data_IF_933992894296
#
_entry.id   IF_933992894296
#
_cell.length_a   1.000
_cell.length_b   1.000
_cell.length_c   1.000
_cell.angle_alpha   90.00
_cell.angle_beta   90.00
_cell.angle_gamma   90.00
#
_symmetry.space_group_name_H-M   'P 1'
#
loop_
_entity.id
_entity.type
_entity.pdbx_description
1 polymer ?
#
# COMPACT_ATOMS: atom_id res chain seq x y z
N UNK A 1 9.99 -27.88 17.17
CA UNK A 1 11.34 -26.75 15.98
C UNK A 1 11.61 -27.95 15.32
N UNK A 2 12.11 -27.39 13.76
CA UNK A 2 12.44 -28.79 13.76
C UNK A 2 14.05 -27.92 13.16
N UNK A 3 15.36 -28.91 13.12
CA UNK A 3 16.43 -28.81 13.24
C UNK A 3 16.67 -27.81 11.96
N UNK A 4 16.20 -27.80 10.33
CA UNK A 4 16.20 -27.53 9.54
C UNK A 4 15.17 -26.89 9.01
N UNK A 5 14.46 -25.73 8.62
CA UNK A 5 13.70 -25.43 7.39
C UNK A 5 14.47 -25.47 5.65
N UNK A 6 13.31 -25.28 4.77
CA UNK A 6 13.84 -24.95 3.72
C UNK A 6 13.98 -23.43 2.91
N UNK A 7 12.83 -22.97 4.06
CA UNK A 7 12.48 -21.81 3.83
C UNK A 7 12.09 -21.08 5.16
N UNK A 8 12.68 -19.84 5.86
CA UNK A 8 12.12 -19.11 6.60
C UNK A 8 11.56 -17.67 5.67
N UNK A 9 10.43 -17.64 6.47
CA UNK A 9 9.51 -16.08 5.90
C UNK A 9 9.63 -15.31 7.40
N UNK A 10 10.60 -14.05 7.09
CA UNK A 10 10.01 -12.99 8.10
C UNK A 10 8.86 -12.19 7.78
N UNK A 11 7.99 -12.02 8.83
CA UNK A 11 6.79 -11.42 8.52
C UNK A 11 5.49 -12.39 7.66
N UNK A 12 4.62 -11.88 8.94
CA UNK A 12 3.33 -12.75 8.81
C UNK A 12 1.79 -11.88 8.26
N UNK A 13 2.60 -11.23 6.78
CA UNK A 13 1.58 -10.24 6.30
C UNK A 13 1.53 -10.83 5.39
N UNK A 14 0.35 -10.24 4.28
CA UNK A 14 -0.31 -10.59 2.92
C UNK A 14 0.83 -11.08 1.92
N UNK A 15 1.99 -10.69 2.12
CA UNK A 15 3.25 -11.18 1.39
C UNK A 15 3.93 -12.10 1.95
N UNK A 16 4.23 -12.55 3.32
CA UNK A 16 4.63 -13.52 3.96
C UNK A 16 3.69 -14.90 3.84
N UNK A 17 2.78 -14.47 3.98
CA UNK A 17 1.70 -15.48 4.01
C UNK A 17 1.60 -16.18 2.64
N UNK A 18 1.73 -15.37 1.74
CA UNK A 18 1.27 -16.08 0.17
C UNK A 18 2.67 -16.39 -0.19
N UNK A 19 3.90 -15.89 0.14
CA UNK A 19 5.18 -16.25 -0.42
C UNK A 19 5.08 -18.19 0.42
N UNK A 20 4.78 -18.03 1.47
CA UNK A 20 5.06 -19.29 2.50
C UNK A 20 4.13 -20.41 1.95
N UNK A 21 3.00 -20.01 1.58
CA UNK A 21 2.00 -20.78 1.01
C UNK A 21 2.39 -21.35 -0.84
N UNK A 22 3.06 -20.36 -1.03
CA UNK A 22 3.65 -20.70 -2.54
C UNK A 22 4.78 -21.35 -2.68
N UNK A 23 5.86 -21.59 -1.29
CA UNK A 23 6.90 -23.01 -1.11
C UNK A 23 6.27 -23.85 -0.69
N UNK A 24 5.51 -23.69 0.39
CA UNK A 24 4.91 -25.13 0.83
C UNK A 24 4.00 -26.13 0.15
N UNK A 25 2.93 -25.44 -1.09
CA UNK A 25 2.45 -26.20 -2.02
C UNK A 25 3.52 -26.74 -2.36
N UNK A 26 4.28 -26.57 -2.55
CA UNK A 26 5.55 -27.29 -3.95
C UNK A 26 6.38 -28.14 -2.93
N UNK A 27 6.00 -28.12 -1.94
CA UNK A 27 6.51 -29.53 -0.89
C UNK A 27 7.73 -29.37 -0.15
N UNK A 28 7.89 -27.96 0.28
CA UNK A 28 9.00 -27.37 1.05
C UNK A 28 8.58 -27.12 2.47
N UNK A 29 9.65 -27.44 3.81
CA UNK A 29 8.96 -27.27 4.72
C UNK A 29 9.40 -25.65 5.28
N UNK A 30 8.59 -25.27 5.76
CA UNK A 30 8.90 -23.67 5.89
C UNK A 30 8.17 -22.95 7.10
N UNK A 31 8.90 -22.17 7.98
CA UNK A 31 8.67 -21.71 9.05
C UNK A 31 8.37 -20.17 8.74
N UNK A 32 7.41 -19.73 9.37
CA UNK A 32 7.41 -17.98 9.46
C UNK A 32 7.60 -17.63 10.51
N UNK A 33 7.80 -16.23 10.67
CA UNK A 33 8.79 -15.89 12.14
C UNK A 33 7.68 -14.32 12.09
N UNK A 34 7.04 -14.24 13.30
CA UNK A 34 6.00 -12.93 13.11
C UNK A 34 6.28 -12.39 14.57
N UNK A 35 6.62 -10.80 14.94
CA UNK A 35 6.52 -10.80 15.98
C UNK A 35 5.23 -10.14 16.99
N UNK A 36 4.06 -10.22 15.90
CA UNK A 36 3.03 -9.71 16.54
C UNK A 36 2.54 -10.90 17.58
N UNK A 37 1.59 -11.09 18.34
CA UNK A 37 1.08 -11.56 19.47
C UNK A 37 0.36 -12.81 18.63
N UNK A 38 -0.07 -12.26 17.71
CA UNK A 38 -1.38 -12.68 17.14
C UNK A 38 -1.42 -12.02 15.59
N UNK A 39 -1.07 -12.61 14.73
CA UNK A 39 -0.98 -12.51 13.13
C UNK A 39 -2.12 -11.58 12.63
N UNK A 40 -3.68 -12.51 12.77
CA UNK A 40 -4.55 -11.88 12.72
C UNK A 40 -4.90 -10.28 12.72
N UNK A 41 -4.69 -10.12 13.98
CA UNK A 41 -5.14 -8.35 14.92
C UNK A 41 -3.95 -7.80 13.84
N UNK A 42 -4.66 -6.83 13.56
CA UNK A 42 -4.49 -5.24 12.65
C UNK A 42 -3.72 -4.40 13.89
N UNK A 43 -2.50 -3.89 13.79
CA UNK A 43 -2.02 -3.12 14.98
C UNK A 43 -1.02 -2.08 13.96
N UNK A 44 -1.40 -2.12 13.18
CA UNK A 44 -0.78 -0.97 12.07
C UNK A 44 -2.18 -0.50 11.20
N UNK A 45 -1.66 0.74 10.80
CA UNK A 45 -2.72 1.80 10.01
C UNK A 45 -2.80 0.76 8.94
N UNK A 46 -4.08 0.83 8.02
CA UNK A 46 -4.34 0.44 6.83
C UNK A 46 -5.49 0.73 5.89
N UNK A 47 -5.81 1.32 4.95
CA UNK A 47 -7.60 1.71 4.56
C UNK A 47 -7.70 0.42 3.91
N UNK A 48 -7.50 -0.68 3.98
CA UNK A 48 -8.30 -2.06 3.75
C UNK A 48 -9.08 -1.96 2.78
N UNK A 49 -8.46 -1.46 1.37
CA UNK A 49 -9.06 -1.53 -0.03
C UNK A 49 -7.99 -2.17 -0.84
N UNK A 50 -9.07 -2.73 -2.15
CA UNK A 50 -8.32 -3.24 -3.19
C UNK A 50 -8.66 -2.59 -4.61
N UNK A 51 -8.24 -2.46 -5.40
CA UNK A 51 -8.13 -2.00 -6.78
C UNK A 51 -9.32 -2.58 -7.63
N UNK A 52 -10.11 -1.93 -8.78
CA UNK A 52 -11.32 -2.79 -9.23
C UNK A 52 -10.29 -3.68 -10.18
N UNK A 53 -11.45 -4.63 -10.49
CA UNK A 53 -11.18 -5.80 -11.63
C UNK A 53 -10.42 -5.58 -12.92
N UNK A 54 -11.01 -4.42 -13.39
CA UNK A 54 -10.88 -3.87 -14.78
C UNK A 54 -9.30 -3.18 -14.85
N UNK A 55 -8.83 -2.80 -13.73
CA UNK A 55 -7.28 -2.19 -14.03
C UNK A 55 -6.28 -3.22 -13.81
N UNK A 56 -5.39 -3.51 -14.99
CA UNK A 56 -4.42 -4.23 -15.19
C UNK A 56 -3.25 -3.53 -13.72
N UNK A 57 -2.77 -4.16 -12.27
CA UNK A 57 -1.62 -3.93 -11.58
C UNK A 57 -0.42 -4.88 -11.87
N UNK A 58 0.67 -4.47 -11.87
CA UNK A 58 1.73 -5.11 -12.16
C UNK A 58 1.46 -6.19 -13.67
N UNK A 59 0.82 -5.95 -14.46
CA UNK A 59 0.43 -6.94 -15.45
C UNK A 59 -0.51 -7.99 -15.01
N UNK A 60 -1.29 -7.48 -13.85
CA UNK A 60 -2.05 -8.38 -13.00
C UNK A 60 -3.64 -7.77 -13.16
N UNK A 61 -4.75 -8.68 -13.50
CA UNK A 61 -5.93 -8.19 -12.65
C UNK A 61 -6.54 -9.29 -11.62
N UNK A 62 -7.23 -8.24 -11.20
CA UNK A 62 -8.12 -9.14 -9.54
C UNK A 62 -9.27 -8.94 -9.81
N UNK A 63 -9.75 -10.19 -9.27
CA UNK A 63 -11.74 -9.90 -9.08
C UNK A 63 -11.43 -10.86 -7.74
N UNK A 64 -12.65 -10.56 -7.31
CA UNK A 64 -13.98 -11.62 -6.20
C UNK A 64 -14.60 -12.09 -6.36
N UNK A 65 -14.26 -13.75 -6.74
CA UNK A 65 -15.63 -14.29 -7.03
C UNK A 65 -16.12 -14.55 -6.01
N UNK A 66 -17.43 -13.75 -5.94
CA UNK A 66 -18.45 -13.81 -4.83
C UNK A 66 -18.95 -15.45 -4.44
N UNK A 67 -19.49 -15.94 -5.62
CA UNK A 67 -19.84 -17.53 -5.68
C UNK A 67 -19.03 -18.34 -4.71
N UNK A 68 -17.69 -18.50 -4.95
CA UNK A 68 -16.97 -19.95 -4.24
C UNK A 68 -15.65 -18.80 -3.37
N UNK A 69 -16.03 -17.41 -3.28
CA UNK A 69 -15.69 -16.74 -2.09
C UNK A 69 -14.24 -16.31 -2.26
N UNK A 70 -13.55 -16.22 -2.99
CA UNK A 70 -12.64 -16.29 -3.59
C UNK A 70 -12.02 -14.69 -4.15
N UNK A 71 -10.52 -14.61 -4.15
CA UNK A 71 -9.83 -13.65 -4.11
C UNK A 71 -8.89 -14.24 -5.46
N UNK A 72 -8.97 -13.74 -6.39
CA UNK A 72 -8.06 -14.72 -7.77
C UNK A 72 -7.57 -13.15 -8.54
N UNK A 73 -5.89 -13.70 -8.61
CA UNK A 73 -5.18 -13.31 -9.90
C UNK A 73 -5.37 -13.71 -11.04
N UNK A 74 -5.46 -14.20 -11.56
CA UNK A 74 -5.62 -15.49 -12.87
C UNK A 74 -4.24 -15.39 -13.69
N UNK A 75 -3.79 -14.04 -14.41
CA UNK A 75 -2.56 -13.50 -15.14
C UNK A 75 -1.29 -14.27 -13.67
N UNK A 76 -1.02 -14.28 -12.34
CA UNK A 76 -0.06 -15.09 -11.54
C UNK A 76 -0.57 -16.90 -11.17
N UNK A 77 -1.82 -16.85 -11.78
CA UNK A 77 -2.30 -18.19 -11.00
C UNK A 77 -2.39 -18.63 -9.57
N UNK A 78 -2.78 -17.00 -9.29
CA UNK A 78 -3.17 -17.26 -7.53
C UNK A 78 -4.72 -17.43 -7.29
N UNK A 79 -4.95 -17.82 -6.40
CA UNK A 79 -6.46 -17.83 -5.52
C UNK A 79 -6.44 -18.33 -4.06
N UNK A 80 -7.06 -17.45 -3.66
CA UNK A 80 -6.97 -18.22 -2.18
C UNK A 80 -8.66 -17.76 -1.36
N UNK A 81 -9.39 -18.81 -0.46
CA UNK A 81 -10.55 -17.97 -0.03
C UNK A 81 -10.22 -16.67 0.77
N UNK A 82 -11.59 -16.19 0.53
CA UNK A 82 -12.23 -14.48 1.10
C UNK A 82 -13.59 -14.70 2.27
N UNK A 83 -13.71 -15.14 3.02
CA UNK A 83 -15.40 -15.70 3.35
C UNK A 83 -15.65 -14.09 4.03
N UNK A 84 -14.52 -12.88 4.41
CA UNK A 84 -15.59 -11.77 4.60
C UNK A 84 -16.01 -10.98 3.98
N UNK A 85 -16.89 -10.24 4.26
CA UNK A 85 -17.69 -9.14 3.59
C UNK A 85 -16.84 -8.05 2.80
N UNK A 86 -17.60 -8.06 1.78
CA UNK A 86 -17.48 -6.85 0.80
C UNK A 86 -18.10 -5.73 0.58
N UNK A 87 -17.17 -4.42 0.49
CA UNK A 87 -18.16 -3.61 -0.12
C UNK A 87 -17.46 -2.82 -1.51
N UNK A 88 -18.48 -2.66 -2.43
CA UNK A 88 -17.90 -2.20 -3.58
C UNK A 88 -18.22 -0.64 -3.96
N UNK A 89 -17.42 -0.26 -4.16
CA UNK A 89 -16.89 1.36 -4.37
C UNK A 89 -17.27 2.17 -5.84
N UNK A 90 -18.09 2.64 -5.41
CA UNK A 90 -18.41 3.21 -7.25
C UNK A 90 -17.56 4.67 -7.22
N UNK A 91 -16.81 5.37 -6.73
CA UNK A 91 -16.79 6.90 -6.45
C UNK A 91 -15.76 7.35 -5.29
N UNK A 92 -14.79 7.73 -6.21
CA UNK A 92 -13.77 8.76 -5.12
C UNK A 92 -13.78 9.89 -4.94
N UNK A 93 -13.68 11.01 -4.30
CA UNK A 93 -13.71 12.12 -3.43
C UNK A 93 -12.77 12.29 -3.10
N UNK A 94 -11.75 13.91 -3.83
CA UNK A 94 -10.74 14.08 -3.27
C UNK A 94 -11.41 15.55 -2.73
N UNK A 95 -11.55 15.91 -1.55
CA UNK A 95 -11.89 16.88 -1.11
C UNK A 95 -11.38 18.40 -0.45
N UNK A 96 -11.15 19.63 -0.76
CA UNK A 96 -11.05 21.40 0.05
C UNK A 96 -10.91 20.71 1.38
N UNK A 97 -10.13 22.13 1.98
CA UNK A 97 -10.40 22.74 3.14
C UNK A 97 -12.17 23.45 2.79
N UNK A 98 -11.90 23.95 2.17
CA UNK A 98 -13.62 24.78 2.31
C UNK A 98 -14.79 23.94 1.51
N UNK A 99 -14.31 22.58 1.24
CA UNK A 99 -15.32 21.89 0.64
C UNK A 99 -15.49 21.80 -0.75
N UNK A 100 -14.90 22.42 -1.70
CA UNK A 100 -14.97 22.40 -3.13
C UNK A 100 -14.28 20.53 -3.40
N UNK A 101 -14.54 19.83 -4.38
CA UNK A 101 -14.33 18.41 -4.49
C UNK A 101 -14.02 18.24 -6.37
N UNK A 102 -13.12 17.26 -6.25
CA UNK A 102 -12.74 16.46 -7.35
C UNK A 102 -13.23 15.04 -6.96
N UNK A 103 -14.05 14.41 -8.37
CA UNK A 103 -15.05 13.38 -8.22
C UNK A 103 -14.27 12.14 -9.50
N UNK A 104 -13.80 11.27 -8.86
CA UNK A 104 -13.83 9.89 -9.57
C UNK A 104 -14.67 9.22 -9.39
N UNK A 105 -15.66 9.01 -10.63
CA UNK A 105 -16.79 8.10 -10.65
C UNK A 105 -17.36 8.38 -11.96
N UNK A 106 -18.23 7.27 -12.48
CA UNK A 106 -19.20 7.27 -13.45
C UNK A 106 -20.37 8.83 -12.83
N UNK A 107 -20.37 9.29 -14.72
CA UNK A 107 -21.47 10.15 -14.95
C UNK A 107 -22.52 10.11 -14.36
N UNK A 108 -22.97 11.04 -14.04
CA UNK A 108 -24.69 10.97 -13.61
C UNK A 108 -25.70 10.45 -14.70
N UNK A 109 -26.20 9.32 -14.18
CA UNK A 109 -26.72 8.72 -15.52
C UNK A 109 -26.26 7.89 -16.09
N UNK A 110 -25.46 7.37 -15.57
CA UNK A 110 -24.30 6.48 -16.80
C UNK A 110 -25.06 5.11 -16.29
N UNK A 111 -25.24 4.42 -18.00
CA UNK A 111 -26.07 2.81 -18.31
C UNK A 111 -24.59 2.08 -18.65
N UNK A 112 -24.35 1.17 -18.33
CA UNK A 112 -23.32 0.46 -18.91
C UNK A 112 -23.66 -0.26 -20.57
N UNK A 113 -23.00 -0.10 -21.25
CA UNK A 113 -23.08 -0.47 -22.92
C UNK A 113 -23.95 -1.91 -23.08
N UNK A 114 -23.66 -2.98 -22.05
CA UNK A 114 -24.60 -3.73 -22.37
C UNK A 114 -25.99 -4.56 -21.26
N UNK A 115 -26.66 -4.43 -21.94
CA UNK A 115 -28.01 -4.77 -21.29
C UNK A 115 -28.03 -5.70 -20.17
N UNK A 116 -27.92 -5.32 -18.64
CA UNK A 116 -27.71 -6.72 -17.47
C UNK A 116 -26.35 -6.24 -16.99
N UNK A 117 -25.60 -6.03 -17.51
CA UNK A 117 -24.39 -5.59 -16.97
C UNK A 117 -24.50 -4.21 -15.77
N UNK A 118 -23.68 -4.62 -14.59
CA UNK A 118 -23.63 -3.71 -13.84
C UNK A 118 -22.48 -2.71 -13.82
N UNK A 119 -22.52 -1.85 -13.00
CA UNK A 119 -21.38 -0.95 -12.97
C UNK A 119 -20.04 -1.57 -12.03
N UNK A 120 -19.14 -1.56 -12.81
CA UNK A 120 -17.96 -2.20 -12.06
C UNK A 120 -17.74 -1.04 -10.81
N UNK A 121 -17.22 -1.92 -9.65
CA UNK A 121 -16.72 -0.29 -8.65
C UNK A 121 -14.98 -0.59 -8.92
N UNK A 122 -14.79 0.99 -8.74
CA UNK A 122 -13.60 1.40 -8.89
C UNK A 122 -12.44 0.65 -7.40
N UNK A 123 -13.45 0.29 -6.35
CA UNK A 123 -12.34 -0.09 -5.36
C UNK A 123 -13.44 -1.14 -4.71
N UNK A 124 -12.56 -2.39 -4.01
CA UNK A 124 -13.50 -3.09 -3.23
C UNK A 124 -12.80 -2.87 -1.78
N UNK A 125 -14.00 -2.70 -0.73
CA UNK A 125 -13.33 -2.71 0.75
C UNK A 125 -13.48 -3.94 1.63
N UNK A 126 -12.39 -4.25 2.18
CA UNK A 126 -12.43 -5.82 2.81
C UNK A 126 -11.83 -6.15 4.17
N UNK A 127 -12.36 -6.89 4.96
CA UNK A 127 -11.60 -7.35 6.20
C UNK A 127 -10.28 -7.48 6.17
N UNK A 128 -8.97 -6.99 6.38
CA UNK A 128 -7.87 -7.68 6.71
C UNK A 128 -7.60 -8.32 7.74
N UNK A 129 -8.34 -8.23 8.84
CA UNK A 129 -8.30 -9.42 9.79
C UNK A 129 -8.66 -11.03 9.48
N UNK A 130 -9.78 -10.96 8.87
CA UNK A 130 -10.63 -11.97 7.95
C UNK A 130 -9.45 -12.62 6.73
N UNK A 131 -9.11 -11.81 5.83
CA UNK A 131 -7.95 -12.26 4.68
C UNK A 131 -6.57 -12.90 5.50
N UNK A 132 -6.31 -12.14 6.70
CA UNK A 132 -5.00 -13.00 7.54
C UNK A 132 -5.64 -14.17 7.88
N UNK A 133 -6.96 -14.71 8.53
CA UNK A 133 -7.13 -15.83 9.27
C UNK A 133 -7.71 -16.35 7.98
N UNK A 134 -8.00 -16.01 6.74
CA UNK A 134 -8.42 -17.39 5.88
C UNK A 134 -7.02 -17.85 5.15
N UNK A 135 -5.84 -16.92 4.72
CA UNK A 135 -4.53 -17.34 4.61
C UNK A 135 -4.18 -18.40 5.81
N UNK A 136 -3.80 -17.95 6.70
CA UNK A 136 -3.54 -18.88 7.80
C UNK A 136 -4.30 -20.12 7.54
N UNK A 137 -5.79 -20.30 7.40
CA UNK A 137 -6.30 -21.59 8.01
C UNK A 137 -5.80 -22.65 6.49
N UNK A 138 -5.71 -21.68 4.92
CA UNK A 138 -4.95 -22.32 4.08
C UNK A 138 -3.52 -23.06 4.19
N UNK A 139 -3.12 -22.03 4.96
CA UNK A 139 -1.84 -23.11 5.36
C UNK A 139 -1.35 -24.46 6.10
N UNK A 140 -2.43 -24.47 7.24
CA UNK A 140 -2.93 -26.13 8.05
C UNK A 140 -2.79 -26.56 7.21
N UNK A 141 -2.78 -26.87 5.88
CA UNK A 141 -3.13 -28.26 4.85
C UNK A 141 -1.80 -28.43 4.60
N UNK A 142 -0.45 -27.49 4.73
CA UNK A 142 0.69 -27.74 4.41
C UNK A 142 1.61 -27.77 5.60
N UNK A 143 3.40 -28.06 5.65
CA UNK A 143 4.09 -28.29 6.15
C UNK A 143 4.84 -26.70 6.63
N UNK A 144 4.09 -26.06 7.15
CA UNK A 144 4.14 -24.40 7.96
C UNK A 144 4.20 -24.89 9.16
N UNK A 145 5.22 -24.44 9.68
CA UNK A 145 5.72 -23.93 11.47
C UNK A 145 5.43 -22.65 11.43
N UNK A 146 4.32 -22.24 12.59
CA UNK A 146 4.63 -20.51 12.65
C UNK A 146 5.02 -20.43 14.37
N UNK A 147 5.77 -18.99 14.16
CA UNK A 147 6.11 -18.48 15.73
C UNK A 147 5.59 -16.90 15.55
N UNK A 148 4.72 -17.07 16.31
CA UNK A 148 4.06 -15.67 17.01
C UNK A 148 4.94 -15.27 17.88
N UNK A 149 4.76 -14.08 18.41
CA UNK A 149 5.83 -13.26 19.20
C UNK A 149 7.21 -13.72 19.11
N UNK A 150 7.62 -13.70 17.92
CA UNK A 150 8.78 -13.93 17.88
C UNK A 150 9.50 -12.69 16.84
N UNK A 151 9.87 -11.82 17.33
CA UNK A 151 10.64 -10.82 16.90
C UNK A 151 12.12 -10.88 16.02
N UNK A 152 12.53 -11.01 14.72
CA UNK A 152 13.48 -11.08 13.98
C UNK A 152 14.52 -10.31 14.62
N UNK A 153 16.07 -10.98 15.07
CA UNK A 153 17.02 -9.85 15.20
C UNK A 153 18.19 -9.92 14.90
N UNK A 154 18.31 -10.98 13.97
CA UNK A 154 19.96 -10.96 13.20
C UNK A 154 19.47 -11.99 11.93
N UNK A 155 20.68 -12.28 11.60
CA UNK A 155 20.70 -12.96 10.30
C UNK A 155 22.41 -13.58 10.16
N UNK A 156 22.70 -14.30 9.80
CA UNK A 156 24.07 -14.98 9.04
C UNK A 156 24.06 -16.25 8.36
N UNK A 157 25.13 -16.39 7.94
CA UNK A 157 25.57 -17.58 6.52
C UNK A 157 26.23 -18.81 7.33
N UNK A 158 25.88 -19.56 7.22
CA UNK A 158 26.83 -21.35 7.32
C UNK A 158 27.11 -21.85 5.90
N UNK A 159 27.80 -21.81 5.32
CA UNK A 159 27.95 -22.32 4.29
C UNK A 159 26.82 -21.94 3.03
N UNK A 160 26.12 -22.77 2.50
CA UNK A 160 25.22 -22.48 2.21
C UNK A 160 24.04 -22.28 2.72
N UNK A 161 24.02 -22.09 3.67
CA UNK A 161 22.57 -22.07 3.99
C UNK A 161 22.75 -20.49 4.73
N UNK A 162 21.63 -20.39 5.53
CA UNK A 162 20.90 -18.97 6.21
C UNK A 162 20.51 -19.62 7.37
N UNK A 163 21.13 -18.97 8.64
CA UNK A 163 20.30 -18.76 9.98
C UNK A 163 19.83 -17.52 10.39
N UNK A 164 18.44 -17.41 10.61
CA UNK A 164 17.82 -16.49 10.98
C UNK A 164 17.65 -16.41 12.94
N UNK A 165 18.11 -15.64 13.40
CA UNK A 165 17.76 -15.24 14.84
C UNK A 165 16.55 -14.84 14.64
N UNK A 166 15.89 -14.71 16.38
CA UNK A 166 14.82 -14.20 16.54
C UNK A 166 14.21 -14.99 17.76
N UNK A 167 13.44 -13.78 18.33
CA UNK A 167 13.16 -14.59 19.84
C UNK A 167 14.34 -15.19 20.81
N UNK A 168 15.60 -15.26 20.27
CA UNK A 168 16.35 -15.85 20.98
C UNK A 168 16.57 -17.32 20.45
N UNK A 169 15.88 -17.08 19.30
CA UNK A 169 16.23 -19.14 18.61
C UNK A 169 16.74 -18.34 17.44
N UNK A 170 17.62 -19.77 17.18
CA UNK A 170 17.71 -19.86 15.23
C UNK A 170 17.41 -20.58 14.75
N UNK A 171 16.72 -20.00 13.72
CA UNK A 171 16.23 -21.22 12.72
C UNK A 171 17.02 -20.69 11.45
N UNK A 172 17.61 -22.48 11.22
CA UNK A 172 18.26 -22.87 9.94
C UNK A 172 17.35 -23.07 8.64
N UNK A 173 18.33 -22.24 7.31
CA UNK A 173 17.22 -22.01 6.04
C UNK A 173 18.00 -22.65 5.10
N UNK A 174 17.81 -22.93 4.00
CA UNK A 174 18.50 -22.52 2.33
C UNK A 174 18.53 -21.20 1.90
N UNK A 175 16.86 -20.67 2.21
CA UNK A 175 16.52 -19.50 1.89
C UNK A 175 15.49 -18.57 2.84
N UNK A 176 15.59 -17.67 2.75
CA UNK A 176 14.94 -16.54 3.30
C UNK A 176 14.18 -15.60 2.72
N UNK A 177 12.78 -15.52 2.67
CA UNK A 177 11.80 -14.68 2.63
C UNK A 177 11.66 -13.62 3.22
N UNK A 178 12.31 -12.06 3.31
CA UNK A 178 12.09 -11.45 4.12
C UNK A 178 10.71 -10.22 3.21
N UNK A 179 9.67 -10.42 4.30
CA UNK A 179 8.23 -9.95 3.98
C UNK A 179 7.79 -9.19 5.37
N UNK A 180 8.65 -8.37 6.07
CA UNK A 180 8.57 -7.84 7.22
C UNK A 180 7.77 -6.32 7.42
N UNK A 181 7.47 -5.81 5.90
CA UNK A 181 7.01 -4.78 5.50
C UNK A 181 8.11 -3.39 5.33
N UNK A 182 7.37 -2.36 5.32
CA UNK A 182 7.99 -0.77 5.26
C UNK A 182 9.47 -0.65 5.69
N UNK A 183 9.54 -0.91 7.28
CA UNK A 183 10.42 -0.56 8.29
C UNK A 183 11.32 -2.01 8.54
N UNK A 184 11.35 -2.78 7.25
CA UNK A 184 12.08 -4.04 7.21
C UNK A 184 13.17 -3.66 7.84
N UNK A 185 13.44 -4.89 8.94
CA UNK A 185 14.92 -4.94 9.92
C UNK A 185 15.88 -5.61 8.80
N UNK A 186 15.16 -6.85 8.09
CA UNK A 186 15.63 -7.94 7.27
C UNK A 186 16.85 -6.96 6.17
N UNK A 187 16.02 -6.19 5.59
CA UNK A 187 15.96 -5.18 4.77
C UNK A 187 17.59 -4.34 4.97
N UNK A 188 17.77 -3.47 6.24
CA UNK A 188 17.79 -2.82 6.76
C UNK A 188 19.75 -3.93 7.24
N UNK A 189 19.46 -5.13 7.71
CA UNK A 189 20.89 -5.60 8.33
C UNK A 189 21.41 -5.96 6.63
N UNK A 190 20.90 -6.20 5.95
CA UNK A 190 21.37 -6.67 4.49
C UNK A 190 22.26 -5.60 3.86
N UNK A 191 21.46 -4.26 4.51
CA UNK A 191 22.35 -2.98 3.88
C UNK A 191 22.07 -2.60 2.47
N UNK A 192 20.57 -3.11 2.29
CA UNK A 192 19.64 -2.67 0.97
C UNK A 192 19.70 -1.48 1.08
N UNK A 193 19.30 -0.61 1.55
CA UNK A 193 19.24 0.49 2.25
C UNK A 193 20.43 1.05 2.01
N UNK A 194 21.35 1.47 1.99
CA UNK A 194 22.39 1.86 1.69
C UNK A 194 22.49 2.33 -0.42
N UNK A 195 21.40 1.89 -1.08
CA UNK A 195 21.61 2.13 -2.46
C UNK A 195 19.90 2.60 -2.71
N UNK A 196 19.34 2.92 -1.40
CA UNK A 196 17.80 3.53 -1.56
C UNK A 196 18.01 5.17 -1.24
N UNK A 197 17.26 5.83 -1.79
CA UNK A 197 16.84 6.92 -1.29
C UNK A 197 15.95 7.10 -0.62
N UNK A 198 15.44 7.21 0.86
CA UNK A 198 14.80 7.84 1.71
C UNK A 198 13.57 9.21 0.80
N UNK A 199 12.59 8.55 0.36
CA UNK A 199 11.49 9.67 -0.44
C UNK A 199 10.81 10.45 0.63
N UNK A 200 10.30 9.80 1.96
CA UNK A 200 9.56 10.50 2.74
C UNK A 200 9.08 9.72 3.97
N UNK A 201 9.13 10.25 4.99
CA UNK A 201 8.52 9.61 6.30
C UNK A 201 6.84 10.12 6.36
N UNK A 202 6.02 8.99 6.58
CA UNK A 202 4.63 9.25 6.61
C UNK A 202 4.09 8.83 8.42
N UNK A 203 3.71 9.87 8.52
CA UNK A 203 2.87 9.71 10.11
C UNK A 203 1.58 9.50 10.03
N UNK A 204 0.87 8.34 10.52
CA UNK A 204 -0.32 8.00 10.19
C UNK A 204 -0.67 8.12 12.01
N UNK A 205 -1.98 8.32 11.49
CA UNK A 205 -2.91 7.79 12.90
C UNK A 205 -4.45 7.40 12.46
N UNK A 206 -5.16 6.48 12.42
CA UNK A 206 -6.29 5.77 12.13
C UNK A 206 -7.39 5.55 13.22
N UNK A 207 -8.68 5.91 13.59
CA UNK A 207 -10.02 5.87 13.80
C UNK A 207 -10.47 4.27 13.17
N UNK A 208 -11.32 3.74 13.77
CA UNK A 208 -12.12 2.82 13.58
C UNK A 208 -13.27 3.84 14.07
N UNK A 209 -14.25 4.17 13.40
CA UNK A 209 -15.30 4.61 14.36
C UNK A 209 -16.59 4.51 13.45
N UNK A 210 -17.76 4.85 14.69
CA UNK A 210 -19.20 5.02 14.17
C UNK A 210 -19.74 5.86 14.14
N UNK A 211 -20.96 5.82 13.79
CA UNK A 211 -22.01 7.26 13.30
C UNK A 211 -20.91 8.35 12.36
N UNK A 212 -20.00 8.48 11.81
CA UNK A 212 -19.25 9.13 10.66
C UNK A 212 -20.29 9.42 9.46
N UNK A 213 -20.76 11.10 9.47
CA UNK A 213 -21.75 11.23 8.49
C UNK A 213 -20.71 11.71 7.27
N UNK A 214 -20.78 11.02 6.33
CA UNK A 214 -20.03 11.38 5.06
C UNK A 214 -20.86 12.41 4.52
N UNK A 215 -20.08 12.89 3.78
CA UNK A 215 -20.78 13.89 2.62
C UNK A 215 -20.67 13.59 1.53
N UNK A 216 -21.19 12.83 1.24
CA UNK A 216 -20.51 12.02 -0.06
C UNK A 216 -21.50 10.55 0.27
N UNK A 217 -21.88 9.66 -0.74
CA UNK A 217 -22.97 8.83 -0.89
C UNK A 217 -21.58 7.91 -0.08
N UNK A 218 -22.60 6.75 0.59
CA UNK A 218 -21.76 5.50 1.19
C UNK A 218 -21.10 4.45 0.65
N UNK A 219 -21.39 4.67 -0.64
CA UNK A 219 -20.65 3.60 -1.85
C UNK A 219 -19.25 4.41 -2.27
N UNK A 220 -18.60 5.33 -1.09
CA UNK A 220 -17.37 5.96 -1.68
C UNK A 220 -16.57 6.45 -1.08
N UNK A 221 -15.55 6.01 -1.43
CA UNK A 221 -13.95 7.29 -0.79
C UNK A 221 -14.19 8.34 -0.47
N UNK A 222 -13.77 9.19 0.73
CA UNK A 222 -13.72 10.54 0.99
C UNK A 222 -11.84 10.77 0.84
N UNK A 223 -10.95 11.24 0.42
CA UNK A 223 -10.18 12.23 0.58
C UNK A 223 -9.78 13.70 1.04
N UNK A 224 -9.76 13.99 1.84
CA UNK A 224 -9.77 15.04 2.41
C UNK A 224 -8.02 15.78 2.66
N UNK A 225 -8.08 17.11 3.10
CA UNK A 225 -6.97 17.90 3.23
C UNK A 225 -7.51 18.80 3.89
N UNK A 226 -6.38 18.90 5.20
CA UNK A 226 -7.32 20.34 6.31
C UNK A 226 -5.18 20.60 6.47
N UNK A 227 -5.02 21.64 7.13
CA UNK A 227 -4.14 22.31 7.17
C UNK A 227 -4.20 22.94 8.89
N UNK A 228 -3.24 22.29 9.31
CA UNK A 228 -2.94 22.55 11.01
C UNK A 228 -1.42 23.24 11.04
N UNK A 229 -1.82 24.40 11.77
CA UNK A 229 0.09 25.47 11.55
C UNK A 229 0.53 25.94 10.01
N UNK A 230 -0.52 25.82 9.24
CA UNK A 230 -0.20 25.72 7.39
C UNK A 230 0.52 24.53 7.34
N UNK A 231 0.50 23.38 8.01
CA UNK A 231 1.16 22.23 7.16
C UNK A 231 -0.02 21.40 6.71
N UNK A 232 0.17 20.39 5.45
CA UNK A 232 -0.77 19.95 5.30
C UNK A 232 -1.26 18.43 5.87
N UNK A 233 -2.22 18.19 6.41
CA UNK A 233 -2.92 17.07 6.98
C UNK A 233 -3.82 16.15 6.14
N UNK A 234 -3.97 15.07 5.65
CA UNK A 234 -4.39 14.28 4.93
C UNK A 234 -5.37 13.50 5.93
N UNK A 235 -6.97 13.40 4.98
CA UNK A 235 -7.76 12.40 5.74
C UNK A 235 -8.20 11.48 4.87
N UNK A 236 -8.34 10.13 5.23
CA UNK A 236 -8.90 9.17 4.40
C UNK A 236 -9.75 8.69 5.13
N UNK A 237 -11.27 8.61 4.35
CA UNK A 237 -12.50 8.08 5.22
C UNK A 237 -13.15 6.89 4.43
N UNK A 238 -13.03 5.47 4.41
CA UNK A 238 -13.31 4.63 3.81
C UNK A 238 -14.48 4.08 4.80
N UNK A 239 -15.58 3.61 4.18
CA UNK A 239 -16.61 2.91 4.98
C UNK A 239 -16.17 1.23 5.55
N UNK A 240 -16.54 1.13 6.70
CA UNK A 240 -16.27 -1.14 6.61
C UNK A 240 -17.12 -1.38 5.73
N UNK A 241 -16.96 -2.95 5.19
CA UNK A 241 -17.75 -3.64 4.81
C UNK A 241 -18.68 -4.36 5.25
N UNK A 242 -18.84 -3.97 6.56
CA UNK A 242 -20.06 -4.37 7.37
C UNK A 242 -20.58 -3.06 8.71
N UNK A 243 -21.60 -2.74 8.25
CA UNK A 243 -22.74 -2.38 9.49
C UNK A 243 -21.97 -0.75 9.49
N UNK A 244 -22.12 0.38 9.98
CA UNK A 244 -22.04 1.79 9.81
C UNK A 244 -20.89 2.43 10.03
N UNK A 245 -19.64 1.50 10.30
CA UNK A 245 -18.33 1.42 10.79
C UNK A 245 -17.20 2.27 9.91
N UNK A 246 -16.67 3.32 10.22
CA UNK A 246 -15.62 3.64 9.08
C UNK A 246 -14.32 3.87 9.44
N UNK A 247 -13.45 3.76 8.70
CA UNK A 247 -12.17 3.19 9.38
C UNK A 247 -11.56 4.84 8.44
N UNK A 248 -11.07 5.76 9.42
CA UNK A 248 -10.44 7.20 9.36
C UNK A 248 -9.30 7.32 9.52
N UNK A 249 -8.83 7.43 8.36
CA UNK A 249 -6.69 7.62 8.48
C UNK A 249 -6.42 9.42 8.41
N UNK A 250 -5.72 9.07 9.16
CA UNK A 250 -4.82 11.21 9.00
C UNK A 250 -3.57 10.43 8.75
N UNK A 251 -2.95 11.41 8.00
CA UNK A 251 -1.82 11.23 7.91
C UNK A 251 -0.96 12.40 7.39
N UNK A 252 0.43 12.64 7.94
CA UNK A 252 1.38 14.32 7.65
C UNK A 252 2.62 13.49 7.25
N UNK A 253 3.20 14.41 6.31
CA UNK A 253 4.79 14.03 6.00
C UNK A 253 5.67 15.02 7.18
N UNK A 254 4.82 15.95 7.55
CA UNK A 254 5.84 17.09 8.63
C UNK A 254 5.83 16.31 10.15
N UNK A 255 7.14 15.88 10.41
CA UNK A 255 8.09 15.69 11.15
C UNK A 255 7.41 16.43 12.54
N UNK A 256 7.11 17.53 12.13
CA UNK A 256 6.97 18.81 13.65
C UNK A 256 5.39 18.55 13.92
N UNK A 257 4.71 17.76 13.55
CA UNK A 257 3.49 18.01 13.72
C UNK A 257 3.45 16.86 14.52
N UNK A 258 2.57 16.70 15.54
CA UNK A 258 2.15 15.51 16.33
C UNK A 258 0.53 14.82 15.57
N UNK A 259 0.84 14.11 15.02
CA UNK A 259 -0.31 13.22 13.60
C UNK A 259 -1.63 13.15 14.62
N UNK A 260 -1.59 12.52 16.24
CA UNK A 260 -2.46 12.31 17.01
C UNK A 260 -3.30 13.83 17.19
N UNK A 261 -2.65 14.85 17.73
CA UNK A 261 -3.31 16.06 18.64
C UNK A 261 -3.70 16.75 16.68
N UNK A 262 -3.16 16.64 15.69
CA UNK A 262 -3.50 17.03 14.30
C UNK A 262 -4.87 16.46 13.86
N UNK A 263 -5.22 15.20 14.26
CA UNK A 263 -5.87 14.44 13.81
C UNK A 263 -7.49 14.82 14.42
N UNK A 264 -6.98 15.06 16.10
CA UNK A 264 -8.23 15.65 16.91
C UNK A 264 -8.94 17.35 16.35
N UNK A 265 -7.69 17.72 16.03
CA UNK A 265 -8.14 18.82 15.61
C UNK A 265 -8.82 19.21 14.52
N UNK A 266 -8.31 18.91 13.29
CA UNK A 266 -9.26 19.12 12.26
C UNK A 266 -10.53 18.23 12.41
N UNK A 267 -10.84 17.01 13.37
CA UNK A 267 -11.97 16.50 13.87
C UNK A 267 -13.00 17.46 14.69
N UNK A 268 -12.29 18.47 15.66
CA UNK A 268 -12.99 19.09 16.10
C UNK A 268 -13.45 20.64 15.33
N UNK A 269 -12.02 21.51 15.04
CA UNK A 269 -12.36 22.36 14.14
C UNK A 269 -12.28 23.19 12.98
N UNK A 270 -11.84 21.97 11.79
CA UNK A 270 -12.29 22.16 10.41
C UNK A 270 -13.49 21.75 9.76
N UNK A 271 -13.60 22.09 8.48
CA UNK A 271 -15.29 21.59 8.21
C UNK A 271 -15.24 20.79 8.08
N UNK A 272 -14.43 19.49 8.27
CA UNK A 272 -14.61 17.97 8.37
C UNK A 272 -15.72 17.82 10.08
N UNK A 273 -15.29 18.44 10.60
CA UNK A 273 -15.94 18.27 12.10
C UNK A 273 -17.49 17.82 11.88
N UNK A 274 -17.98 18.48 11.09
CA UNK A 274 -19.50 18.08 11.33
C UNK A 274 -19.60 16.46 11.24
N UNK A 275 -18.76 16.03 10.22
CA UNK A 275 -19.05 14.14 9.72
C UNK A 275 -18.24 13.69 11.02
N UNK A 276 -17.96 14.58 12.17
CA UNK A 276 -17.49 13.60 13.14
C UNK A 276 -18.38 13.78 14.36
N UNK A 277 -19.28 14.64 14.27
CA UNK A 277 -20.26 15.36 15.12
C UNK A 277 -20.99 13.90 16.05
N UNK A 278 -21.05 13.78 16.88
CA UNK A 278 -21.74 12.30 17.59
C UNK A 278 -21.01 10.81 17.28
N UNK A 279 -19.49 11.07 16.51
CA UNK A 279 -18.72 9.50 16.36
C UNK A 279 -18.62 8.63 17.47
N UNK A 280 -18.60 7.70 17.80
CA UNK A 280 -17.84 7.16 18.79
C UNK A 280 -16.68 6.13 18.13
N UNK A 281 -15.39 6.29 18.79
CA UNK A 281 -14.22 5.32 18.64
C UNK A 281 -14.26 4.00 18.94
N UNK A 282 -13.95 3.54 18.20
CA UNK A 282 -13.98 1.92 18.58
C UNK A 282 -12.43 0.94 18.65
N UNK A 283 -11.63 1.68 17.93
CA UNK A 283 -10.37 1.38 17.89
C UNK A 283 -9.31 2.49 17.21
N UNK A 284 -8.40 2.00 17.69
CA UNK A 284 -7.43 3.41 16.68
C UNK A 284 -6.06 2.59 16.60
N UNK A 285 -5.14 2.83 15.71
CA UNK A 285 -3.86 2.71 15.05
C UNK A 285 -3.16 3.40 14.75
N UNK A 286 -1.71 3.67 15.03
CA UNK A 286 -0.83 4.56 14.52
C UNK A 286 0.75 3.48 13.67
N UNK A 287 0.82 4.02 13.23
CA UNK A 287 2.41 3.94 12.69
C UNK A 287 3.01 4.91 11.68
N UNK A 288 4.63 4.65 11.86
CA UNK A 288 5.47 5.47 10.95
C UNK A 288 6.16 5.04 10.07
N UNK A 289 5.72 5.51 8.49
CA UNK A 289 6.56 4.58 7.61
C UNK A 289 7.84 5.69 6.77
N UNK A 290 8.68 4.73 7.16
CA UNK A 290 9.99 5.22 5.81
C UNK A 290 9.84 4.97 4.77
N UNK A 291 9.51 5.72 3.45
CA UNK A 291 9.25 5.68 2.20
C UNK A 291 10.54 5.20 1.36
N UNK A 292 11.18 4.61 1.17
CA UNK A 292 12.19 4.62 0.56
C UNK A 292 11.98 4.05 -1.19
N UNK A 293 12.64 4.50 -2.12
CA UNK A 293 12.80 3.99 -3.34
C UNK A 293 13.04 2.76 -3.53
N UNK A 294 12.13 2.32 -4.72
CA UNK A 294 12.18 0.37 -4.23
C UNK A 294 13.75 -0.41 -4.80
N UNK A 295 13.61 -1.59 -3.84
CA UNK A 295 15.08 -2.38 -4.24
C UNK A 295 14.84 -2.71 -5.46
N UNK A 296 16.34 -2.42 -6.62
CA UNK A 296 16.16 -2.41 -7.64
C UNK A 296 16.48 -4.08 -8.32
N UNK A 297 17.77 -4.89 -7.14
CA UNK A 297 17.73 -6.24 -7.44
C UNK A 297 17.09 -6.89 -5.95
N UNK A 298 15.67 -6.97 -5.59
CA UNK A 298 15.66 -7.68 -4.36
C UNK A 298 16.17 -8.62 -3.90
N UNK A 299 17.41 -9.38 -4.19
CA UNK A 299 17.60 -10.75 -4.13
C UNK A 299 19.25 -10.66 -3.73
N UNK A 300 19.45 -11.31 -2.45
CA UNK A 300 21.20 -11.24 -2.11
C UNK A 300 21.24 -12.18 -0.90
N UNK A 301 22.93 -13.17 -1.23
CA UNK A 301 22.87 -14.07 -0.34
C UNK A 301 21.83 -15.48 0.34
N UNK A 302 20.86 -15.66 -0.69
CA UNK A 302 19.92 -16.58 -0.40
C UNK A 302 18.46 -16.03 0.19
N UNK A 303 18.62 -14.39 0.90
CA UNK A 303 17.79 -13.65 0.67
C UNK A 303 17.04 -13.38 -0.31
N UNK A 304 15.41 -13.34 -0.57
CA UNK A 304 14.69 -12.31 -1.23
C UNK A 304 13.81 -11.85 -0.58
N UNK A 305 13.78 -10.57 -0.79
CA UNK A 305 12.66 -9.75 -0.25
C UNK A 305 11.82 -9.29 -1.14
N UNK A 306 10.67 -9.25 -0.71
CA UNK A 306 9.47 -9.30 -1.39
C UNK A 306 8.18 -8.19 -0.11
N UNK A 307 7.08 -7.92 -0.86
CA UNK A 307 5.86 -6.82 -0.74
C UNK A 307 6.85 -5.40 -0.65
N UNK A 308 6.07 -5.01 0.94
CA UNK A 308 6.32 -3.48 1.14
C UNK A 308 7.94 -3.87 1.48
N UNK A 309 8.84 -4.59 1.96
CA UNK A 309 9.98 -4.66 1.79
C UNK A 309 10.76 -4.46 1.23
N UNK A 310 10.30 -4.69 0.24
CA UNK A 310 10.64 -4.23 -0.99
C UNK A 310 10.61 -2.85 -1.91
N UNK A 311 9.56 -2.85 -1.43
CA UNK A 311 9.17 -0.88 -1.97
C UNK A 311 7.41 -0.86 -1.35
N UNK A 312 7.46 0.06 -0.26
CA UNK A 312 6.19 0.55 -0.29
C UNK A 312 5.59 0.76 -1.34
N UNK A 313 3.94 0.15 -1.65
CA UNK A 313 3.43 0.31 -3.18
C UNK A 313 2.29 0.95 -2.33
N UNK A 314 1.66 1.91 -2.92
CA UNK A 314 -0.01 3.10 -2.44
C UNK A 314 -1.31 2.01 -3.12
N UNK A 315 -1.70 0.72 -2.90
CA UNK A 315 -2.08 0.44 -3.50
C UNK A 315 -2.62 -1.18 -2.57
N UNK A 316 -2.32 -0.66 -1.50
CA UNK A 316 -3.04 -1.53 -0.09
C UNK A 316 -1.89 -2.90 -0.32
N UNK A 317 -2.80 -3.70 -0.08
CA UNK A 317 -1.79 -5.23 -0.20
C UNK A 317 -1.90 -6.06 -1.63
N UNK A 318 -2.31 -5.38 -2.53
CA UNK A 318 -2.14 -6.29 -4.05
C UNK A 318 -0.65 -6.47 -4.27
N UNK A 319 0.18 -5.10 -4.35
CA UNK A 319 1.44 -5.57 -5.17
C UNK A 319 2.05 -6.77 -4.11
N UNK A 320 2.16 -6.34 -2.32
CA UNK A 320 2.59 -7.15 -1.43
C UNK A 320 2.11 -8.74 -1.44
N UNK A 321 0.82 -8.77 -2.03
CA UNK A 321 0.07 -10.49 -2.30
C UNK A 321 1.01 -10.98 -3.55
N UNK A 322 0.85 -9.83 -5.11
CA UNK A 322 1.25 -10.34 -5.80
C UNK A 322 3.33 -10.60 -5.99
N UNK A 323 3.61 -9.93 -5.19
CA UNK A 323 5.28 -9.82 -4.76
C UNK A 323 5.72 -11.22 -4.02
N UNK A 324 4.85 -11.51 -3.08
CA UNK A 324 4.98 -12.17 -1.85
C UNK A 324 4.47 -13.86 -2.84
N UNK A 325 3.56 -13.94 -3.25
CA UNK A 325 3.16 -15.20 -3.83
C UNK A 325 4.12 -15.36 -5.24
N UNK A 326 4.66 -14.62 -5.99
CA UNK A 326 5.86 -15.19 -7.28
C UNK A 326 6.85 -15.15 -6.44
N UNK A 327 7.53 -14.54 -5.28
CA UNK A 327 8.81 -14.79 -4.64
C UNK A 327 8.82 -16.33 -3.81
N UNK A 328 7.67 -16.75 -3.78
CA UNK A 328 7.75 -17.68 -3.09
C UNK A 328 7.51 -19.19 -3.85
N UNK A 329 6.69 -18.91 -5.27
CA UNK A 329 7.20 -19.76 -6.39
C UNK A 329 8.77 -19.99 -6.89
N UNK A 330 9.27 -18.36 -7.10
CA UNK A 330 10.89 -18.38 -7.34
C UNK A 330 11.43 -18.89 -6.17
N UNK A 331 11.45 -19.06 -5.11
CA UNK A 331 12.42 -19.95 -4.04
C UNK A 331 12.11 -21.25 -4.10
N UNK A 332 10.97 -21.49 -4.08
CA UNK A 332 10.47 -22.96 -4.74
C UNK A 332 11.35 -24.01 -5.35
N UNK A 333 11.19 -23.25 -7.35
CA UNK A 333 11.80 -23.67 -8.27
C UNK A 333 13.19 -23.57 -7.51
N UNK A 334 14.03 -22.59 -7.41
CA UNK A 334 15.01 -22.76 -7.02
C UNK A 334 15.97 -23.31 -6.23
N UNK A 335 14.99 -24.01 -5.04
CA UNK A 335 15.06 -25.22 -4.45
C UNK A 335 15.25 -26.40 -5.15
N UNK A 336 14.28 -26.49 -6.01
CA UNK A 336 14.57 -27.87 -7.38
C UNK A 336 15.46 -27.64 -7.84
N UNK A 337 15.67 -26.60 -8.39
CA UNK A 337 17.11 -26.34 -9.31
C UNK A 337 18.47 -27.02 -8.44
N UNK A 338 18.24 -26.37 -7.52
CA UNK A 338 19.52 -27.26 -6.27
C UNK A 338 19.40 -28.34 -6.40
N UNK A 339 18.40 -29.20 -5.89
CA UNK A 339 18.20 -30.56 -5.36
C UNK A 339 18.09 -31.09 -7.03
N UNK A 340 18.52 -30.54 -8.31
CA UNK A 340 18.73 -31.33 -9.30
C UNK A 340 20.33 -31.07 -10.04
N UNK A 341 20.75 -30.81 -9.28
CA UNK A 341 22.22 -29.74 -9.35
C UNK A 341 22.31 -28.90 -10.85
N UNK A 342 21.31 -28.22 -10.70
CA UNK A 342 21.48 -26.73 -11.92
C UNK A 342 21.66 -25.56 -11.23
N UNK A 343 22.19 -24.29 -11.53
CA UNK A 343 22.52 -23.53 -11.33
C UNK A 343 20.69 -23.05 -11.08
N UNK A 344 20.67 -22.25 -10.10
CA UNK A 344 19.06 -21.57 -9.61
C UNK A 344 18.89 -20.27 -10.50
N UNK A 345 17.85 -20.04 -11.37
CA UNK A 345 17.46 -19.19 -12.50
C UNK A 345 16.52 -18.60 -12.07
N UNK A 346 15.45 -19.36 -11.61
CA UNK A 346 14.27 -18.91 -11.12
C UNK A 346 14.12 -17.60 -10.26
N UNK A 347 15.18 -17.56 -9.24
CA UNK A 347 15.26 -16.05 -8.55
C UNK A 347 15.63 -14.81 -9.33
N UNK A 348 16.70 -15.19 -10.36
CA UNK A 348 16.79 -14.60 -11.10
C UNK A 348 16.13 -13.70 -12.35
N UNK A 349 14.97 -15.02 -12.34
CA UNK A 349 13.81 -14.48 -13.06
C UNK A 349 12.64 -13.93 -12.59
N UNK A 350 12.90 -14.01 -11.20
CA UNK A 350 11.43 -12.83 -10.42
C UNK A 350 12.44 -11.52 -10.54
N UNK A 351 13.70 -11.79 -10.26
CA UNK A 351 14.12 -10.12 -10.11
C UNK A 351 14.35 -9.78 -11.47
N UNK A 352 14.22 -10.28 -12.64
CA UNK A 352 13.81 -9.80 -14.30
C UNK A 352 12.28 -9.32 -13.94
N UNK A 353 11.50 -9.92 -13.60
CA UNK A 353 10.26 -9.76 -13.35
C UNK A 353 9.73 -8.76 -12.90
N UNK A 354 10.36 -8.56 -11.66
CA UNK A 354 9.89 -7.76 -10.35
C UNK A 354 10.67 -5.98 -11.64
N UNK A 355 11.92 -5.91 -11.79
CA UNK A 355 12.44 -4.59 -13.00
C UNK A 355 11.65 -4.30 -13.89
N UNK A 356 11.42 -5.60 -14.53
CA UNK A 356 10.43 -5.01 -15.96
C UNK A 356 8.88 -4.51 -15.40
N UNK A 357 8.40 -5.27 -14.78
CA UNK A 357 6.93 -5.21 -14.42
C UNK A 357 6.93 -3.71 -13.54
N UNK A 358 7.59 -4.05 -12.49
CA UNK A 358 7.14 -3.10 -10.82
C UNK A 358 8.10 -1.92 -11.94
N UNK A 359 9.70 -1.79 -11.65
CA UNK A 359 10.63 -1.05 -11.66
C UNK A 359 10.35 0.07 -12.62
N UNK A 360 10.40 -0.73 -14.13
CA UNK A 360 10.46 -0.11 -15.31
C UNK A 360 9.16 0.64 -16.09
N UNK A 361 8.20 -0.15 -15.31
CA UNK A 361 6.40 0.10 -16.32
C UNK A 361 5.60 0.75 -15.03
N UNK A 362 5.59 0.87 -14.03
CA UNK A 362 5.41 1.87 -13.37
C UNK A 362 6.11 3.04 -12.74
N UNK A 363 7.59 2.87 -13.21
CA UNK A 363 8.74 3.49 -13.40
C UNK A 363 8.69 4.62 -11.55
N UNK A 364 10.00 4.24 -11.36
CA UNK A 364 10.37 5.18 -10.56
C UNK A 364 9.61 6.56 -10.16
N UNK A 365 9.54 7.04 -11.14
CA UNK A 365 9.10 8.44 -12.07
C UNK A 365 7.87 8.39 -11.34
N UNK A 366 7.06 7.38 -11.78
CA UNK A 366 5.31 7.23 -11.59
C UNK A 366 5.09 7.32 -10.05
N UNK A 367 5.66 6.40 -9.23
CA UNK A 367 5.92 6.74 -8.32
C UNK A 367 6.15 7.21 -7.48
N UNK A 368 7.00 8.14 -7.77
CA UNK A 368 7.40 10.21 -7.23
C UNK A 368 5.81 11.04 -7.88
N UNK A 369 5.57 10.42 -8.90
CA UNK A 369 4.52 11.45 -9.09
C UNK A 369 3.24 11.16 -8.47
N UNK A 370 3.09 9.94 -7.97
CA UNK A 370 2.23 9.97 -6.92
C UNK A 370 2.32 10.38 -5.31
N UNK A 371 3.38 10.01 -4.85
CA UNK A 371 3.76 10.86 -3.74
C UNK A 371 4.29 12.74 -3.96
N UNK A 372 4.65 13.04 -5.22
CA UNK A 372 4.56 14.14 -5.67
C UNK A 372 2.97 15.35 -5.16
N UNK A 373 1.94 14.62 -5.66
CA UNK A 373 1.22 15.18 -5.65
C UNK A 373 0.71 15.76 -3.74
N UNK A 374 1.17 15.14 -2.90
CA UNK A 374 1.03 15.47 -1.54
C UNK A 374 1.57 17.07 -1.48
N UNK A 375 3.29 17.17 -2.24
CA UNK A 375 3.68 18.25 -2.43
C UNK A 375 3.34 19.60 -3.11
N UNK A 376 2.40 19.03 -4.27
CA UNK A 376 1.83 19.80 -5.41
C UNK A 376 1.27 21.19 -4.53
N UNK A 377 0.75 21.20 -3.67
CA UNK A 377 -0.42 22.30 -2.92
C UNK A 377 0.28 22.05 -1.92
N UNK A 378 1.22 23.27 -1.57
CA UNK A 378 1.38 23.37 -0.37
C UNK A 378 0.99 24.47 0.61
N UNK A 379 -0.15 25.22 0.02
CA UNK A 379 -1.02 26.53 0.28
C UNK A 379 -2.46 25.85 0.26
N UNK A 380 -3.57 26.54 1.16
CA UNK A 380 -5.03 25.90 1.43
C UNK A 380 -5.16 26.85 0.46
N UNK A 381 -5.16 28.31 0.28
CA UNK A 381 -6.10 28.82 -1.12
C UNK A 381 -5.67 28.37 -2.32
N UNK A 382 -4.43 27.74 -2.83
CA UNK A 382 -4.17 26.73 -4.40
C UNK A 382 -4.69 26.27 -4.30
N UNK A 383 -5.02 25.18 -3.29
CA UNK A 383 -6.15 23.54 -3.18
C UNK A 383 -7.43 23.75 -3.15
N UNK A 384 -7.76 25.28 -2.79
CA UNK A 384 -9.03 25.89 -2.76
C UNK A 384 -9.67 26.55 -4.20
N UNK A 385 -8.86 27.15 -4.68
CA UNK A 385 -8.96 27.48 -5.73
C UNK A 385 -8.79 26.40 -7.05
N UNK A 386 -8.00 25.51 -7.14
CA UNK A 386 -7.74 24.49 -8.15
C UNK A 386 -9.01 23.45 -8.29
N UNK A 387 -9.10 23.30 -6.82
CA UNK A 387 -10.17 22.27 -6.74
C UNK A 387 -11.98 22.82 -7.40
N UNK A 388 -11.73 23.93 -7.26
CA UNK A 388 -12.58 24.75 -7.39
C UNK A 388 -13.09 24.77 -9.08
N UNK A 389 -11.74 24.58 -9.55
CA UNK A 389 -11.93 25.21 -11.26
C UNK A 389 -12.11 23.51 -11.59
N UNK A 390 -11.97 22.41 -11.33
CA UNK A 390 -12.14 20.97 -11.26
C UNK A 390 -13.18 20.01 -11.14
N UNK A 391 -14.20 21.35 -11.85
CA UNK A 391 -15.96 20.60 -11.45
C UNK A 391 -16.35 19.18 -12.11
N UNK A 392 -15.73 19.02 -13.54
CA UNK A 392 -16.08 17.95 -13.98
C UNK A 392 -16.07 16.58 -13.40
N UNK A 393 -16.87 15.58 -13.48
CA UNK A 393 -15.97 14.25 -13.04
C UNK A 393 -15.20 13.98 -13.86
N UNK A 394 -13.86 12.94 -12.92
CA UNK A 394 -13.09 12.53 -13.68
C UNK A 394 -13.38 10.99 -13.91
N UNK A 395 -13.39 10.31 -15.10
CA UNK A 395 -13.56 8.77 -15.25
C UNK A 395 -12.59 8.06 -13.84
N UNK A 396 -14.22 6.86 -13.75
CA UNK A 396 -13.94 6.21 -12.28
C UNK A 396 -12.86 5.14 -12.44
N UNK A 397 -12.10 5.91 -11.40
CA UNK A 397 -10.89 4.81 -11.24
C UNK A 397 -10.01 5.32 -9.70
N UNK A 398 -9.77 4.41 -8.89
CA UNK A 398 -9.21 4.51 -7.51
C UNK A 398 -7.81 4.08 -7.54
N UNK A 399 -6.96 3.94 -8.76
CA UNK A 399 -5.71 4.04 -9.07
C UNK A 399 -4.99 5.44 -9.36
N UNK A 400 -4.10 5.33 -7.79
CA UNK A 400 -3.53 6.82 -7.96
C UNK A 400 -3.05 6.88 -9.39
N UNK A 401 -2.06 6.16 -9.53
CA UNK A 401 -1.25 6.84 -10.89
C UNK A 401 -2.26 6.75 -11.99
N UNK A 402 -3.11 6.18 -12.41
CA UNK A 402 -4.26 6.55 -13.18
C UNK A 402 -4.73 8.49 -13.10
N UNK A 403 -4.81 8.02 -11.16
CA UNK A 403 -6.12 9.61 -10.83
C UNK A 403 -4.43 10.96 -10.96
N UNK A 404 -3.75 10.49 -11.03
CA UNK A 404 -2.59 11.91 -10.93
C UNK A 404 -2.52 12.26 -12.12
N UNK A 405 -2.47 11.31 -12.87
CA UNK A 405 -2.26 11.32 -15.15
C UNK A 405 -3.85 12.07 -15.14
N UNK A 406 -4.63 11.68 -14.78
CA UNK A 406 -6.17 12.45 -15.53
C UNK A 406 -5.88 13.97 -14.54
N UNK A 407 -5.72 14.55 -13.28
CA UNK A 407 -4.97 15.40 -12.81
C UNK A 407 -4.47 16.58 -13.32
N UNK A 408 -3.42 15.88 -14.17
CA UNK A 408 -2.25 16.79 -14.96
C UNK A 408 -3.02 17.29 -15.96
N UNK A 409 -3.45 16.37 -16.62
CA UNK A 409 -4.41 16.49 -17.70
C UNK A 409 -4.77 17.68 -17.69
N UNK A 410 -6.29 17.76 -16.28
CA UNK A 410 -7.07 18.67 -16.70
C UNK A 410 -6.61 19.94 -15.98
N UNK A 411 -4.82 20.02 -15.45
CA UNK A 411 -4.49 21.14 -14.99
C UNK A 411 -3.89 21.81 -16.25
N UNK A 412 -3.68 21.21 -17.13
CA UNK A 412 -2.72 21.77 -18.42
C UNK A 412 -4.01 22.54 -19.35
N UNK A 413 -5.62 21.99 -18.68
CA UNK A 413 -6.47 22.78 -19.40
C UNK A 413 -7.08 23.85 -18.82
N UNK A 414 -6.59 23.66 -17.62
CA UNK A 414 -7.46 25.19 -16.82
C UNK A 414 -6.08 26.10 -16.58
N UNK A 415 -5.00 26.38 -16.68
CA UNK A 415 -3.46 26.76 -16.59
C UNK A 415 -3.96 27.65 -17.42
N UNK A 416 -4.38 28.27 -18.90
CA UNK A 416 -4.38 29.39 -18.79
C UNK A 416 -5.73 30.66 -18.09
N UNK A 417 -6.60 30.32 -17.54
CA UNK A 417 -7.42 30.68 -16.97
C UNK A 417 -6.30 31.11 -15.19
N UNK A 418 -5.83 29.77 -14.96
CA UNK A 418 -5.03 30.04 -13.40
C UNK A 418 -4.04 31.69 -13.88
N UNK A 419 -3.67 31.22 -15.33
CA UNK A 419 -2.56 32.45 -15.76
C UNK A 419 -2.95 33.77 -15.45
N UNK A 420 -4.44 33.97 -15.78
CA UNK A 420 -5.02 35.28 -15.94
C UNK A 420 -5.59 35.45 -14.70
N UNK A 421 -6.07 34.53 -13.51
CA UNK A 421 -6.39 35.21 -12.67
C UNK A 421 -6.05 35.20 -11.24
N UNK A 422 -5.03 34.53 -11.24
CA UNK A 422 -3.76 33.90 -10.34
C UNK A 422 -2.65 33.39 -10.43
N UNK A 423 -1.75 34.30 -11.39
CA UNK A 423 -0.21 34.64 -11.93
C UNK A 423 0.50 34.23 -10.21
N UNK A 424 0.29 34.41 -8.97
CA UNK A 424 1.05 34.01 -8.13
C UNK A 424 1.11 32.36 -8.07
N UNK A 425 -0.17 31.78 -8.51
CA UNK A 425 0.05 30.28 -8.44
C UNK A 425 0.77 29.79 -9.33
N UNK A 426 0.73 30.11 -10.05
CA UNK A 426 1.63 29.91 -11.64
C UNK A 426 3.34 29.55 -11.08
N UNK A 427 3.31 30.61 -10.70
CA UNK A 427 4.98 31.04 -10.28
C UNK A 427 5.20 30.18 -9.48
N UNK A 428 4.34 29.60 -8.12
CA UNK A 428 4.64 28.92 -6.89
C UNK A 428 4.25 27.51 -7.88
N UNK A 429 3.35 26.76 -8.64
CA UNK A 429 3.66 25.64 -9.32
C UNK A 429 4.26 25.27 -10.28
N UNK A 430 4.71 26.40 -11.06
CA UNK A 430 5.64 25.86 -12.13
C UNK A 430 6.46 25.12 -12.02
N UNK A 431 7.68 25.75 -10.45
CA UNK A 431 8.61 25.01 -10.59
C UNK A 431 7.82 22.73 -10.50
N UNK A 432 6.87 22.66 -10.27
CA UNK A 432 6.38 21.81 -9.89
C UNK A 432 5.95 20.71 -10.61
N UNK A 433 5.81 21.61 -11.97
CA UNK A 433 5.11 21.42 -13.09
C UNK A 433 5.93 21.01 -13.99
N UNK A 434 6.98 21.31 -14.17
CA UNK A 434 8.16 21.81 -14.93
C UNK A 434 8.92 20.66 -14.13
N UNK A 435 9.24 20.89 -12.92
CA UNK A 435 10.61 19.65 -12.25
C UNK A 435 9.78 18.77 -11.75
N UNK A 436 10.42 17.81 -12.58
CA UNK A 436 9.89 16.29 -12.21
C UNK A 436 9.76 16.32 -10.61
N UNK A 437 8.60 15.57 -10.20
CA UNK A 437 8.72 15.16 -8.65
C UNK A 437 9.62 15.00 -8.20
N UNK A 438 10.44 14.28 -8.38
CA UNK A 438 11.86 13.79 -7.90
C UNK A 438 12.50 14.98 -8.03
N UNK A 439 12.88 16.28 -8.75
CA UNK A 439 13.66 17.07 -8.14
C UNK A 439 12.94 17.74 -7.15
N UNK A 440 11.68 17.78 -6.94
CA UNK A 440 11.32 18.43 -5.30
C UNK A 440 11.34 18.38 -4.58
N UNK A 441 11.09 16.83 -4.42
CA UNK A 441 10.92 15.16 -3.31
C UNK A 441 13.07 15.50 -3.50
N UNK A 442 13.71 15.67 -4.35
CA UNK A 442 15.27 15.73 -3.67
C UNK A 442 15.54 17.37 -2.93
N UNK A 443 14.92 17.84 -3.42
CA UNK A 443 14.87 19.08 -2.58
C UNK A 443 14.71 19.56 -1.36
N UNK A 444 13.30 19.15 -0.98
CA UNK A 444 13.05 18.77 0.20
C UNK A 444 13.52 18.21 1.27
N UNK A 445 14.26 16.54 0.68
CA UNK A 445 14.69 15.48 1.45
C UNK A 445 16.22 16.14 1.62
N UNK A 446 16.87 16.73 0.55
CA UNK A 446 17.95 17.45 1.17
C UNK A 446 17.98 18.56 2.38
N UNK A 447 17.11 19.04 3.38
CA UNK A 447 16.77 19.76 4.04
C UNK A 447 16.63 19.10 4.88
N UNK A 448 16.62 18.20 5.22
CA UNK A 448 16.24 16.93 6.71
C UNK A 448 17.40 16.52 6.83
N UNK A 449 17.98 16.60 7.99
CA UNK A 449 19.57 15.82 8.54
C UNK A 449 19.30 14.38 8.67
N UNK A 450 19.55 13.29 7.88
CA UNK A 450 19.81 12.27 7.53
C UNK A 450 19.89 11.86 9.47
N UNK A 451 18.95 10.89 9.96
CA UNK A 451 18.93 10.26 11.25
C UNK A 451 19.84 9.35 11.47
N UNK A 452 21.03 9.85 12.35
CA UNK A 452 22.08 9.51 13.07
C UNK A 452 22.12 7.86 13.35
#
# INVERSE_FOLDING_TARGET
>A
MKARYDVVVVGAGPAGLLAAKAAAENGFEVAIIERKEKIPVITRTCGQSLLPPNEYFFGNLFHYNERDKRFCFPNVGLSFPYTGPIKKIYDWYLVSPVMNYIRFGYPEGYTPPIPGMMKAPIALVYDKEVLLKNLLSELKHYQVDIFEHTEFTDITWAGPGVIVTAGGTQFKSSFVIAADGTNSRVVERLGFNHDRKLIANIYVKSFFIRGFKSQTDIESILTGVGFIEGKPVYLFALPRPEGEEWNVLFLTFEKSLNISDAAEQLMKESRFARSFKGTQKLRECAAMEHIYSPIIKPFKNNVLVVGDAASCQELECLGAMISGWKGGLAVAAALKEFQLGVPPQAVSDYCDWWLNTYIKKYDYQGYLEVFGVAYMFPRQDIIDYIFGLLKEPFPPTFNPYTAVRLLGAAMQKVMPQVLAERPDIVQELLPCLFAFPSEILSKTLAEEPRPS
#
